data_IF_042563000405
#
_entry.id   IF_042563000405
#
_cell.length_a   1.000
_cell.length_b   1.000
_cell.length_c   1.000
_cell.angle_alpha   90.00
_cell.angle_beta   90.00
_cell.angle_gamma   90.00
#
_symmetry.space_group_name_H-M   'P 1'
#
loop_
_entity.id
_entity.type
_entity.pdbx_description
1 polymer ?
#
# COMPACT_ATOMS: atom_id res chain seq x y z
N UNK A 1 9.20 9.91 13.53
CA UNK A 1 8.29 9.70 13.39
C UNK A 1 7.54 9.56 14.72
N UNK A 2 6.40 10.31 15.08
CA UNK A 2 5.13 9.68 16.17
C UNK A 2 4.51 8.42 15.80
N UNK A 3 4.12 7.70 16.46
CA UNK A 3 2.92 6.84 15.95
C UNK A 3 1.86 7.65 15.27
N UNK A 4 1.42 8.49 15.93
CA UNK A 4 0.01 9.54 15.30
C UNK A 4 0.78 9.85 13.96
N UNK A 5 1.63 11.01 13.73
CA UNK A 5 2.20 10.74 12.19
C UNK A 5 2.23 9.81 11.15
N UNK A 6 2.69 8.90 11.49
CA UNK A 6 2.59 7.07 10.86
C UNK A 6 0.93 7.41 10.55
N UNK A 7 0.39 6.63 11.52
CA UNK A 7 -1.08 6.60 10.91
C UNK A 7 -1.50 7.23 10.36
N UNK A 8 -1.40 8.74 10.06
CA UNK A 8 -2.17 9.80 9.23
C UNK A 8 -1.47 10.04 8.00
N UNK A 9 -0.23 9.54 8.08
CA UNK A 9 0.30 9.40 6.76
C UNK A 9 0.21 8.27 6.02
N UNK A 10 -0.05 6.84 6.61
CA UNK A 10 -0.46 5.86 5.78
C UNK A 10 -2.40 5.86 5.24
N UNK A 11 -2.90 6.37 6.48
CA UNK A 11 -4.10 6.41 5.91
C UNK A 11 -5.00 7.91 4.89
N UNK A 12 -4.04 8.95 4.75
CA UNK A 12 -3.63 9.68 3.62
C UNK A 12 -3.44 8.91 2.43
N UNK A 13 -2.32 8.09 2.52
CA UNK A 13 -2.12 6.98 1.50
C UNK A 13 -3.12 6.18 1.18
N UNK A 14 -3.65 5.48 1.76
CA UNK A 14 -4.67 4.38 1.52
C UNK A 14 -5.35 4.98 0.93
N UNK A 15 -6.14 6.06 1.04
CA UNK A 15 -6.90 7.23 0.43
C UNK A 15 -7.05 7.08 -0.99
N UNK A 16 -5.88 7.74 -1.02
CA UNK A 16 -5.09 7.65 -2.91
C UNK A 16 -5.38 5.86 -3.18
N UNK A 17 -5.01 5.18 -2.49
CA UNK A 17 -4.79 3.97 -2.96
C UNK A 17 -6.09 3.39 -3.24
N UNK A 18 -7.24 3.81 -2.76
CA UNK A 18 -8.78 3.66 -2.61
C UNK A 18 -9.20 4.39 -4.11
N UNK A 19 -8.52 5.74 -4.67
CA UNK A 19 -9.00 6.35 -5.57
C UNK A 19 -8.57 6.04 -7.24
N UNK A 20 -7.79 4.78 -7.30
CA UNK A 20 -7.10 4.21 -8.07
C UNK A 20 -8.08 3.97 -8.93
N UNK A 21 -8.31 4.20 -10.56
CA UNK A 21 -9.35 4.29 -11.46
C UNK A 21 -9.20 2.95 -12.22
N UNK A 22 -8.48 1.52 -12.37
CA UNK A 22 -8.52 0.78 -13.28
C UNK A 22 -6.87 0.75 -13.72
N UNK A 23 -6.94 -0.60 -14.51
CA UNK A 23 -6.10 -0.75 -14.73
C UNK A 23 -4.90 0.02 -15.54
N UNK A 24 -3.82 0.09 -15.96
CA UNK A 24 -3.20 1.05 -16.52
C UNK A 24 -3.10 2.28 -15.94
N UNK A 25 -3.67 2.87 -14.99
CA UNK A 25 -3.28 3.90 -14.05
C UNK A 25 -1.98 4.20 -13.35
N UNK A 26 -1.27 4.80 -14.45
CA UNK A 26 0.45 5.40 -14.04
C UNK A 26 0.56 5.52 -12.43
N UNK A 27 -0.70 6.32 -11.61
CA UNK A 27 -0.33 6.31 -10.66
C UNK A 27 0.02 5.35 -9.47
N UNK A 28 -0.97 3.87 -9.88
CA UNK A 28 -0.87 2.84 -9.47
C UNK A 28 0.61 2.27 -9.06
N UNK A 29 1.60 2.61 -9.80
CA UNK A 29 2.88 2.14 -10.09
C UNK A 29 3.95 3.05 -9.05
N UNK A 30 3.80 4.44 -9.05
CA UNK A 30 3.74 5.29 -8.25
C UNK A 30 3.89 4.91 -6.80
N UNK A 31 2.35 4.72 -6.18
CA UNK A 31 2.21 4.43 -5.26
C UNK A 31 2.62 3.46 -4.44
N UNK A 32 2.66 2.20 -5.65
CA UNK A 32 3.44 1.24 -4.89
C UNK A 32 4.97 1.27 -4.62
N UNK A 33 5.65 2.41 -5.19
CA UNK A 33 6.90 2.64 -5.05
C UNK A 33 6.84 3.73 -3.63
N UNK A 34 6.02 4.75 -3.66
CA UNK A 34 5.62 5.25 -2.32
C UNK A 34 5.57 4.47 -1.10
N UNK A 35 4.24 3.21 -0.94
CA UNK A 35 4.84 2.62 0.03
C UNK A 35 5.64 1.54 0.36
N UNK A 36 6.84 1.25 -0.67
CA UNK A 36 7.73 0.36 -0.34
C UNK A 36 8.81 1.64 0.58
N UNK A 37 8.91 2.75 0.20
CA UNK A 37 9.39 3.81 0.99
C UNK A 37 8.69 3.96 1.94
N UNK A 38 7.58 4.21 2.34
CA UNK A 38 6.84 3.98 3.47
C UNK A 38 6.81 3.37 4.51
N UNK A 39 7.38 1.86 4.03
CA UNK A 39 7.47 0.40 4.75
C UNK A 39 8.99 0.51 5.54
N UNK A 40 9.69 1.18 4.77
CA UNK A 40 10.98 1.07 4.98
C UNK A 40 11.33 2.34 6.42
N UNK A 41 10.24 3.08 6.54
CA UNK A 41 10.50 4.35 7.71
C UNK A 41 9.97 3.56 8.99
N UNK A 42 9.43 2.09 9.02
CA UNK A 42 8.71 1.77 10.12
C UNK A 42 9.71 1.23 10.73
N UNK A 43 9.55 0.44 11.91
CA UNK A 43 10.60 -0.39 12.92
C UNK A 43 9.99 -1.71 12.47
N UNK A 44 9.25 -2.16 11.84
CA UNK A 44 8.94 -3.39 11.02
C UNK A 44 8.70 -2.76 9.59
N UNK A 45 9.27 -2.94 9.10
CA UNK A 45 9.59 -2.93 7.48
C UNK A 45 8.58 -3.71 6.52
N UNK A 46 8.08 -3.88 5.44
CA UNK A 46 7.13 -4.16 4.84
C UNK A 46 7.81 -5.60 4.05
N UNK A 47 7.86 -6.60 4.00
CA UNK A 47 8.34 -7.60 3.25
C UNK A 47 8.71 -7.09 1.76
N UNK A 48 9.64 -7.35 1.55
CA UNK A 48 10.15 -6.75 -0.40
C UNK A 48 9.05 -7.62 -0.99
N UNK A 49 9.19 -8.65 -0.65
CA UNK A 49 8.33 -9.56 -1.95
C UNK A 49 6.60 -8.75 -1.82
N UNK A 50 6.43 -8.48 -1.28
CA UNK A 50 4.43 -8.43 -0.31
C UNK A 50 4.67 -7.01 -1.57
N UNK A 51 5.66 -6.19 -2.09
CA UNK A 51 5.60 -4.89 -2.75
C UNK A 51 5.13 -5.44 -4.45
N UNK A 52 6.63 -6.52 -4.91
CA UNK A 52 6.71 -7.04 -5.91
C UNK A 52 5.10 -8.08 -6.31
N UNK A 53 4.64 -8.57 -5.39
CA UNK A 53 3.50 -9.11 -6.05
C UNK A 53 2.76 -8.01 -6.14
N UNK A 54 2.06 -6.81 -5.31
CA UNK A 54 0.96 -6.10 -5.61
C UNK A 54 1.50 -5.23 -6.83
N UNK A 55 2.74 -4.84 -7.52
CA UNK A 55 2.86 -5.16 -8.62
C UNK A 55 2.13 -5.86 -9.70
N UNK A 56 2.68 -7.32 -9.54
CA UNK A 56 2.40 -8.09 -10.86
C UNK A 56 0.81 -8.32 -10.35
N UNK A 57 -0.16 -8.24 -9.99
CA UNK A 57 -1.29 -7.94 -9.21
C UNK A 57 -1.94 -6.99 -10.19
N UNK A 58 -1.40 -5.96 -9.95
CA UNK A 58 -1.90 -4.32 -10.95
C UNK A 58 -1.29 -4.30 -12.10
N UNK A 59 -0.12 -5.03 -12.49
CA UNK A 59 0.37 -5.62 -13.83
C UNK A 59 -0.64 -6.17 -14.82
N UNK A 60 -1.77 -6.83 -14.89
CA UNK A 60 -3.12 -7.32 -15.44
C UNK A 60 -4.33 -6.99 -15.19
N UNK A 61 -5.19 -6.53 -16.32
CA UNK A 61 -6.30 -6.28 -16.43
C UNK A 61 -7.19 -7.27 -15.50
N UNK A 62 -7.17 -8.74 -15.52
CA UNK A 62 -7.56 -9.97 -15.03
C UNK A 62 -7.57 -9.99 -13.61
N UNK A 63 -6.18 -9.46 -13.15
CA UNK A 63 -5.99 -9.25 -11.78
C UNK A 63 -5.90 -8.04 -11.07
N UNK A 64 -5.85 -7.09 -11.81
CA UNK A 64 -6.12 -5.34 -11.51
C UNK A 64 -7.39 -5.14 -9.76
N UNK A 65 -8.29 -5.68 -9.74
CA UNK A 65 -9.50 -5.29 -9.26
C UNK A 65 -8.94 -6.46 -7.89
N UNK A 66 -8.39 -7.85 -7.78
CA UNK A 66 -7.93 -8.09 -6.77
C UNK A 66 -6.34 -7.57 -5.93
N UNK A 67 -5.96 -7.21 -7.29
CA UNK A 67 -3.92 -6.58 -6.79
C UNK A 67 -4.73 -5.15 -5.64
N UNK A 68 -5.90 -4.52 -6.15
CA UNK A 68 -5.91 -3.67 -5.48
C UNK A 68 -6.44 -3.32 -4.44
N UNK A 69 -7.33 -4.53 -3.94
CA UNK A 69 -7.89 -5.00 -2.93
C UNK A 69 -6.80 -5.58 -1.89
N UNK A 70 -5.74 -6.52 -2.23
CA UNK A 70 -5.05 -6.79 -1.16
C UNK A 70 -3.91 -5.55 -1.12
N UNK A 71 -4.01 -4.73 -1.97
CA UNK A 71 -2.70 -3.58 -1.66
C UNK A 71 -3.64 -3.08 0.06
N UNK A 72 -5.08 -2.78 -0.29
CA UNK A 72 -5.75 -1.94 0.39
C UNK A 72 -5.94 -2.03 2.01
N UNK A 73 -5.74 -4.06 1.59
CA UNK A 73 -5.67 -4.41 2.70
C UNK A 73 -4.49 -4.64 3.70
N UNK A 74 -3.43 -5.02 2.63
CA UNK A 74 -2.41 -4.47 3.15
C UNK A 74 -1.73 -3.37 3.93
N UNK A 75 -2.27 -2.67 3.88
CA UNK A 75 -1.92 -1.39 4.15
C UNK A 75 -3.08 -0.81 5.24
N UNK A 76 -4.21 -1.16 5.59
CA UNK A 76 -5.18 -1.72 6.75
C UNK A 76 -4.48 -2.30 7.59
N UNK A 77 -4.13 -3.52 7.58
CA UNK A 77 -3.35 -4.31 8.09
C UNK A 77 -2.26 -3.53 9.12
N UNK A 78 -1.16 -2.82 8.17
CA UNK A 78 -0.02 -2.55 8.79
C UNK A 78 -0.65 -1.42 9.80
N UNK A 79 -1.22 -0.38 9.18
CA UNK A 79 -2.58 0.62 10.65
C UNK A 79 -2.68 0.23 11.78
N UNK A 80 -3.13 -1.31 11.64
CA UNK A 80 -3.82 -1.67 12.60
C UNK A 80 -2.74 -2.20 13.71
N UNK A 81 -1.58 -2.81 12.78
CA UNK A 81 -0.10 -3.17 13.94
C UNK A 81 -0.18 -2.21 14.30
N UNK A 82 0.36 -0.90 13.66
CA UNK A 82 0.74 0.29 14.53
C UNK A 82 -0.13 0.68 15.89
N UNK A 83 -1.05 0.62 15.08
CA UNK A 83 -2.34 0.83 16.34
C UNK A 83 -2.06 0.03 17.80
N UNK A 84 -1.40 -1.01 17.61
CA UNK A 84 -1.99 -2.49 18.38
C UNK A 84 -2.59 -2.55 18.64
N UNK A 85 -3.59 -3.16 17.46
CA UNK A 85 -4.70 -4.01 17.82
C UNK A 85 -4.79 -5.42 16.65
#
# INVERSE_FOLDING_TARGET
>A
MEKLEKIQMLSSFLAKVKHLRGYGDMNSYNLVKEFKTLGNLSENPLPSDQVDEIINDLSSPRTWNNGKNNFIQNIETFIDDIKGK
#
